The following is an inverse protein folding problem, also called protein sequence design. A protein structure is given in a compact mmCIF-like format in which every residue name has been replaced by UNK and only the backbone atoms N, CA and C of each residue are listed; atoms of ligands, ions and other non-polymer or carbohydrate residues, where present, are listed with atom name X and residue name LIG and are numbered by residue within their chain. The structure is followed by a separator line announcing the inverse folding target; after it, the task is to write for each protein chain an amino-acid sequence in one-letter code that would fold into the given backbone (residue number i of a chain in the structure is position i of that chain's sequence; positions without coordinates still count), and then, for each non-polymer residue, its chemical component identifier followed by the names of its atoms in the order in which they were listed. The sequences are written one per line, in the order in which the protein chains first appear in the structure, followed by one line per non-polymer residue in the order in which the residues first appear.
data_IF_552831335536
#
_entry.id   IF_552831335536
#
_cell.length_a   1.000
_cell.length_b   1.000
_cell.length_c   1.000
_cell.angle_alpha   90.00
_cell.angle_beta   90.00
_cell.angle_gamma   90.00
#
_symmetry.space_group_name_H-M   'P 1'
#
loop_
_entity.id
_entity.type
_entity.pdbx_description
1 polymer ?
#
# COMPACT_ATOMS: atom_id res chain seq x y z
N UNK A 1 -55.45 32.71 0.44
CA UNK A 1 -54.19 33.33 0.06
C UNK A 1 -53.25 33.27 1.09
N UNK A 2 -53.67 33.23 2.36
CA UNK A 2 -52.54 32.90 3.79
C UNK A 2 -51.39 31.97 3.68
N UNK A 3 -52.22 30.66 3.10
CA UNK A 3 -51.04 29.08 3.29
C UNK A 3 -49.80 29.66 1.92
N UNK A 4 -50.56 30.09 0.86
CA UNK A 4 -48.93 30.45 -0.18
C UNK A 4 -47.82 31.41 0.41
N UNK A 5 -48.21 32.41 1.23
CA UNK A 5 -47.33 33.05 1.96
C UNK A 5 -46.65 32.78 2.48
N UNK A 6 -47.10 31.74 3.62
CA UNK A 6 -46.41 31.27 4.75
C UNK A 6 -45.48 30.24 3.99
N UNK A 7 -45.83 29.48 3.02
CA UNK A 7 -45.23 28.55 2.46
C UNK A 7 -43.62 29.01 1.83
N UNK A 8 -43.83 30.00 1.09
CA UNK A 8 -42.78 30.88 0.54
C UNK A 8 -41.60 31.13 1.56
N UNK A 9 -41.68 32.11 2.62
CA UNK A 9 -41.17 32.30 3.77
C UNK A 9 -40.92 30.90 4.69
N UNK A 10 -41.27 29.62 4.26
CA UNK A 10 -40.86 28.93 5.03
C UNK A 10 -39.61 28.30 4.23
N UNK A 11 -39.75 27.94 2.70
CA UNK A 11 -38.75 27.93 2.00
C UNK A 11 -37.63 28.74 1.94
N UNK A 12 -38.14 30.38 1.99
CA UNK A 12 -36.96 30.92 2.11
C UNK A 12 -36.13 30.71 3.81
N UNK A 13 -36.72 30.87 4.34
CA UNK A 13 -36.17 30.42 5.68
C UNK A 13 -35.05 28.83 5.63
N UNK A 14 -35.53 27.72 4.87
CA UNK A 14 -34.54 26.80 4.68
C UNK A 14 -33.15 27.06 3.62
N UNK A 15 -33.83 27.90 2.64
CA UNK A 15 -32.51 28.52 2.45
C UNK A 15 -31.40 29.12 2.41
N UNK A 16 -31.96 29.87 3.69
CA UNK A 16 -31.08 31.20 4.38
C UNK A 16 -30.28 30.18 6.02
N UNK A 17 -30.98 29.01 6.33
CA UNK A 17 -30.19 28.33 6.97
C UNK A 17 -29.42 26.86 7.00
N UNK A 18 -29.91 26.28 5.68
CA UNK A 18 -29.34 25.80 5.02
C UNK A 18 -27.33 26.15 4.85
N UNK A 19 -27.26 26.53 4.75
CA UNK A 19 -25.75 26.75 4.16
C UNK A 19 -25.18 26.85 5.86
N UNK A 20 -25.15 26.98 6.93
CA UNK A 20 -24.66 27.43 7.98
C UNK A 20 -25.24 25.61 8.57
N UNK A 21 -26.32 24.92 8.85
CA UNK A 21 -26.46 23.34 8.51
C UNK A 21 -25.54 22.68 7.88
N UNK A 22 -24.86 22.69 6.91
CA UNK A 22 -24.29 22.06 5.98
C UNK A 22 -22.99 22.48 6.28
N UNK A 23 -22.41 23.47 6.99
CA UNK A 23 -21.23 23.80 7.54
C UNK A 23 -20.78 23.07 9.28
N UNK A 24 -22.21 23.03 9.46
CA UNK A 24 -22.05 22.21 11.27
C UNK A 24 -22.17 20.98 11.08
N UNK A 25 -22.53 20.39 9.99
CA UNK A 25 -22.46 18.99 9.72
C UNK A 25 -21.21 18.56 9.21
N UNK A 26 -20.69 19.52 8.16
CA UNK A 26 -19.04 18.98 7.58
C UNK A 26 -18.23 18.84 8.15
N UNK A 27 -18.20 19.86 9.75
CA UNK A 27 -17.19 19.82 10.33
C UNK A 27 -17.21 19.95 11.87
N UNK A 28 -18.39 19.20 11.84
CA UNK A 28 -18.89 18.32 13.48
C UNK A 28 -19.02 17.41 13.52
N UNK A 29 -19.86 16.83 12.21
CA UNK A 29 -20.50 15.74 12.59
C UNK A 29 -19.78 14.35 12.23
N UNK A 30 -19.44 14.81 10.78
CA UNK A 30 -18.73 14.32 9.91
C UNK A 30 -17.33 13.82 10.47
N UNK A 31 -16.87 14.62 11.07
CA UNK A 31 -15.82 13.78 12.41
C UNK A 31 -16.28 13.04 12.97
N UNK A 32 -17.13 13.32 13.66
CA UNK A 32 -17.67 12.39 15.04
C UNK A 32 -18.27 10.90 14.26
N UNK A 33 -18.77 10.78 13.38
CA UNK A 33 -18.99 9.85 12.20
C UNK A 33 -17.81 9.57 11.74
N UNK A 34 -16.86 9.89 11.25
CA UNK A 34 -15.63 9.21 10.85
C UNK A 34 -15.18 8.37 11.75
N UNK A 35 -14.44 8.82 13.19
CA UNK A 35 -14.09 8.25 14.29
C UNK A 35 -14.88 6.91 14.68
N UNK A 36 -16.18 7.40 14.93
CA UNK A 36 -17.06 6.11 14.75
C UNK A 36 -16.69 5.04 14.25
N UNK A 37 -16.83 5.49 13.16
CA UNK A 37 -16.48 4.05 11.32
C UNK A 37 -14.85 3.71 12.06
N UNK A 38 -14.35 4.58 11.80
CA UNK A 38 -12.32 4.15 12.04
C UNK A 38 -12.95 3.34 13.56
N UNK A 39 -13.31 3.61 14.53
CA UNK A 39 -13.05 2.59 15.71
C UNK A 39 -13.48 1.01 15.77
N UNK A 40 -14.17 0.94 14.77
CA UNK A 40 -14.76 -0.28 14.22
C UNK A 40 -13.97 -1.14 13.28
N UNK A 41 -12.90 -0.55 12.67
CA UNK A 41 -11.80 -1.43 12.29
C UNK A 41 -10.20 -1.95 12.96
N UNK A 42 -10.36 -2.70 12.47
CA UNK A 42 -8.55 -3.37 13.18
C UNK A 42 -7.45 -2.41 12.10
N UNK A 43 -7.63 -1.20 12.25
CA UNK A 43 -6.75 0.15 11.83
C UNK A 43 -5.42 0.28 12.97
N UNK A 44 -3.89 -0.17 12.36
CA UNK A 44 -2.75 0.43 13.31
C UNK A 44 -2.32 1.82 12.46
N UNK A 45 -1.64 2.51 12.94
CA UNK A 45 -1.44 3.87 12.29
C UNK A 45 -0.49 3.91 11.12
N UNK A 46 0.09 2.54 10.98
CA UNK A 46 0.54 1.66 9.97
C UNK A 46 -0.26 1.42 8.51
N UNK A 47 -1.02 0.73 9.06
CA UNK A 47 -2.21 0.06 7.75
C UNK A 47 -2.86 1.14 7.22
N UNK A 48 -3.08 2.47 7.94
CA UNK A 48 -3.71 3.69 7.20
C UNK A 48 -3.04 3.92 5.50
N UNK A 49 -1.61 3.70 5.17
CA UNK A 49 -1.70 3.40 4.17
C UNK A 49 -2.12 1.83 3.61
N UNK A 50 -3.02 2.21 1.72
CA UNK A 50 -2.75 1.12 1.15
C UNK A 50 -1.24 0.14 1.30
N UNK A 51 -1.77 -1.21 0.99
CA UNK A 51 -1.03 -1.92 1.11
C UNK A 51 -0.07 -2.25 -0.58
N UNK A 52 1.20 -1.82 -0.51
CA UNK A 52 2.04 -1.80 -1.60
C UNK A 52 2.96 -2.98 -1.61
N UNK A 53 3.14 -3.80 -2.69
CA UNK A 53 4.34 -4.44 -3.17
C UNK A 53 5.56 -3.83 -3.43
N UNK A 54 6.83 -3.89 -2.33
CA UNK A 54 8.17 -3.07 -2.07
C UNK A 54 9.00 -3.96 -2.51
N UNK A 55 9.89 -3.62 -3.50
CA UNK A 55 10.77 -4.33 -3.59
C UNK A 55 12.87 -3.18 -3.28
N UNK A 56 13.52 -4.18 -2.96
CA UNK A 56 15.43 -3.55 -2.60
C UNK A 56 16.04 -4.30 -3.64
N UNK A 57 16.64 -3.58 -4.48
CA UNK A 57 17.45 -3.89 -5.24
C UNK A 57 18.69 -3.98 -5.28
N UNK A 58 19.56 -5.02 -4.86
CA UNK A 58 20.88 -4.70 -4.37
C UNK A 58 21.73 -5.64 -5.20
N UNK A 59 22.91 -4.85 -5.85
CA UNK A 59 23.81 -4.88 -7.33
C UNK A 59 24.73 -5.41 -6.72
N UNK A 60 25.38 -6.58 -6.92
CA UNK A 60 26.72 -7.23 -6.50
C UNK A 60 27.62 -7.30 -8.03
N UNK A 61 29.09 -7.21 -8.00
CA UNK A 61 29.58 -7.82 -9.18
C UNK A 61 30.59 -9.15 -8.44
N UNK A 62 30.31 -10.25 -9.25
CA UNK A 62 31.06 -11.32 -9.36
C UNK A 62 32.66 -11.11 -9.33
N UNK A 63 33.06 -11.54 -8.56
CA UNK A 63 34.28 -11.41 -8.00
C UNK A 63 35.06 -12.15 -9.10
N UNK A 64 36.20 -11.65 -9.86
CA UNK A 64 36.71 -12.17 -10.95
C UNK A 64 35.87 -12.31 -12.35
N UNK A 65 35.27 -11.35 -12.49
CA UNK A 65 33.88 -11.69 -13.70
C UNK A 65 34.04 -10.31 -13.68
N UNK A 66 34.23 -9.27 -14.69
CA UNK A 66 33.61 -8.14 -14.63
C UNK A 66 32.60 -8.15 -15.31
N UNK A 67 32.49 -8.86 -16.26
CA UNK A 67 31.00 -8.87 -17.15
C UNK A 67 30.05 -9.30 -17.00
N UNK A 68 29.83 -9.91 -15.28
CA UNK A 68 28.92 -10.88 -14.91
C UNK A 68 28.79 -9.66 -13.35
N UNK A 69 27.30 -9.57 -13.18
CA UNK A 69 26.51 -9.13 -12.35
C UNK A 69 25.69 -9.99 -11.78
N UNK A 70 25.57 -10.51 -10.24
CA UNK A 70 24.90 -10.82 -9.87
C UNK A 70 23.73 -9.52 -9.10
N UNK A 71 22.37 -9.71 -9.06
CA UNK A 71 21.19 -8.81 -8.64
C UNK A 71 20.38 -9.32 -7.35
N UNK A 72 20.37 -9.46 -5.96
CA UNK A 72 19.78 -9.88 -5.29
C UNK A 72 18.60 -8.71 -5.10
N UNK A 73 16.65 -9.81 -5.47
CA UNK A 73 16.07 -8.59 -4.90
C UNK A 73 15.18 -8.97 -3.84
N UNK A 74 15.31 -8.28 -3.08
CA UNK A 74 13.74 -8.09 -1.44
C UNK A 74 12.62 -7.79 -1.97
N UNK A 75 11.68 -8.62 -2.00
CA UNK A 75 10.88 -8.48 -1.74
C UNK A 75 9.86 -8.83 -0.36
N UNK A 76 8.83 -7.23 -0.19
CA UNK A 76 8.15 -7.56 0.62
C UNK A 76 6.80 -6.94 0.38
N UNK A 77 6.02 -7.39 1.40
CA UNK A 77 4.62 -6.62 0.88
C UNK A 77 4.82 -5.78 2.66
N UNK A 78 4.54 -4.61 2.25
CA UNK A 78 4.43 -3.23 3.42
C UNK A 78 3.14 -3.23 4.41
N UNK A 79 1.94 -4.29 3.96
CA UNK A 79 1.16 -4.66 4.67
C UNK A 79 1.61 -6.15 6.02
N UNK A 80 1.26 -5.55 7.35
CA UNK A 80 1.26 -6.83 8.06
C UNK A 80 -0.27 -7.76 8.62
N UNK A 81 -0.83 -7.21 7.78
CA UNK A 81 -2.14 -7.34 8.22
C UNK A 81 -3.29 -7.82 6.82
N UNK A 82 -2.90 -7.72 5.80
CA UNK A 82 -3.86 -7.51 4.51
C UNK A 82 -2.60 -8.03 3.45
N UNK A 83 -3.40 -9.25 2.74
CA UNK A 83 -2.65 -9.62 1.20
C UNK A 83 -2.56 -8.42 0.43
N UNK A 84 -1.61 -8.60 -1.08
CA UNK A 84 -1.82 -8.32 -2.52
C UNK A 84 -1.97 -9.27 -3.21
N UNK A 85 -2.66 -8.76 -3.99
CA UNK A 85 -3.53 -9.67 -5.22
C UNK A 85 -2.51 -9.38 -6.59
N UNK A 86 -2.46 -10.65 -7.51
CA UNK A 86 -1.44 -10.28 -8.25
C UNK A 86 -0.12 -9.43 -8.55
N UNK A 87 0.10 -9.75 -7.08
CA UNK A 87 1.68 -9.19 -7.72
C UNK A 87 2.57 -9.24 -9.01
N UNK A 88 3.02 -8.28 -10.00
CA UNK A 88 3.73 -8.04 -10.84
C UNK A 88 4.81 -7.37 -10.79
N UNK A 89 5.86 -7.86 -11.32
CA UNK A 89 7.21 -7.26 -10.86
C UNK A 89 7.97 -6.77 -12.43
N UNK A 90 8.16 -5.47 -12.50
CA UNK A 90 9.24 -5.00 -13.74
C UNK A 90 10.19 -4.37 -13.54
N UNK A 91 11.66 -4.82 -13.81
CA UNK A 91 12.90 -4.02 -14.09
C UNK A 91 13.56 -3.68 -15.44
N UNK A 92 14.15 -2.69 -15.77
CA UNK A 92 14.28 -2.39 -17.08
C UNK A 92 16.46 -2.68 -17.01
N UNK A 93 16.62 -3.03 -17.97
CA UNK A 93 18.26 -3.04 -17.88
C UNK A 93 18.76 -2.69 -19.30
N UNK A 94 19.75 -2.53 -19.65
CA UNK A 94 20.57 -2.01 -21.02
C UNK A 94 20.24 -2.55 -22.04
N UNK A 95 20.84 -3.00 -23.10
CA UNK A 95 20.41 -3.38 -24.40
C UNK A 95 21.07 -4.68 -24.84
N UNK A 96 22.20 -5.08 -23.97
CA UNK A 96 23.38 -5.93 -23.60
C UNK A 96 23.41 -6.77 -22.68
N UNK A 97 22.44 -7.19 -22.10
CA UNK A 97 22.52 -8.30 -21.38
C UNK A 97 21.87 -9.44 -21.76
N UNK A 98 22.37 -10.90 -20.98
CA UNK A 98 21.76 -11.65 -21.16
C UNK A 98 21.57 -12.41 -20.09
N UNK A 99 20.83 -13.72 -19.54
CA UNK A 99 20.74 -14.20 -17.90
C UNK A 99 21.01 -15.78 -18.31
N UNK A 100 21.91 -16.01 -17.50
CA UNK A 100 21.60 -17.06 -17.60
C UNK A 100 20.72 -18.20 -16.52
N UNK A 101 20.38 -17.70 -15.37
CA UNK A 101 19.53 -18.50 -14.92
C UNK A 101 18.20 -17.48 -14.52
N UNK A 102 17.40 -18.13 -14.86
CA UNK A 102 15.58 -17.15 -14.60
C UNK A 102 14.93 -18.06 -13.29
N UNK A 103 14.40 -17.42 -12.58
CA UNK A 103 13.17 -18.11 -11.93
C UNK A 103 11.75 -18.46 -12.73
N UNK A 104 11.35 -19.58 -12.63
CA UNK A 104 10.50 -19.86 -13.81
C UNK A 104 9.12 -18.83 -14.01
N UNK A 105 8.84 -18.42 -12.69
CA UNK A 105 8.11 -17.21 -12.72
C UNK A 105 8.64 -15.81 -13.17
N UNK A 106 9.70 -15.75 -14.19
CA UNK A 106 10.55 -14.76 -14.49
C UNK A 106 10.77 -14.87 -16.02
N UNK A 107 10.04 -13.55 -16.79
CA UNK A 107 10.79 -13.71 -18.37
C UNK A 107 11.58 -12.37 -18.62
N UNK A 108 12.41 -12.82 -19.50
CA UNK A 108 13.03 -11.32 -19.48
C UNK A 108 13.16 -12.01 -21.01
N UNK A 109 12.66 -10.44 -21.59
CA UNK A 109 12.10 -10.39 -23.01
C UNK A 109 12.70 -8.44 -23.10
N UNK A 110 13.18 -8.06 -24.76
CA UNK A 110 13.18 -6.73 -24.63
C UNK A 110 14.31 -6.12 -23.75
N UNK A 111 15.36 -6.92 -23.10
CA UNK A 111 15.91 -5.88 -22.11
C UNK A 111 14.94 -5.39 -20.94
N UNK A 112 14.05 -5.93 -20.49
CA UNK A 112 13.14 -5.81 -19.28
C UNK A 112 12.89 -7.33 -18.76
N UNK A 113 12.99 -7.60 -17.40
CA UNK A 113 12.72 -8.36 -16.36
C UNK A 113 11.64 -8.40 -15.90
N UNK A 114 10.67 -9.39 -16.41
CA UNK A 114 9.07 -9.83 -16.16
C UNK A 114 8.66 -10.73 -15.29
N UNK A 115 8.31 -10.59 -14.04
CA UNK A 115 8.00 -11.12 -12.80
C UNK A 115 6.29 -11.54 -12.82
N UNK A 116 5.94 -12.88 -12.16
CA UNK A 116 4.74 -12.91 -11.83
C UNK A 116 4.11 -13.25 -10.59
N UNK A 117 4.52 -12.90 -9.33
CA UNK A 117 4.78 -13.28 -8.39
C UNK A 117 3.18 -14.43 -7.43
N UNK A 118 2.09 -13.60 -8.15
CA UNK A 118 0.97 -14.04 -8.11
C UNK A 118 0.41 -13.02 -6.68
N UNK A 119 -0.08 -14.26 -6.02
CA UNK A 119 -0.44 -13.17 -4.39
C UNK A 119 0.40 -13.68 -3.20
N UNK A 120 0.77 -12.20 -2.85
CA UNK A 120 1.79 -12.24 -1.55
C UNK A 120 0.62 -12.13 -0.06
N UNK A 121 0.82 -13.10 0.94
CA UNK A 121 0.52 -13.02 1.98
C UNK A 121 0.80 -12.28 2.82
N UNK A 122 -0.39 -11.81 4.02
CA UNK A 122 0.58 -10.81 5.24
C UNK A 122 1.75 -10.90 5.39
N UNK A 123 2.40 -10.30 6.04
CA UNK A 123 4.14 -10.31 6.34
C UNK A 123 5.18 -11.20 5.26
N UNK A 124 4.56 -11.18 3.82
CA UNK A 124 5.26 -11.54 2.95
C UNK A 124 6.70 -10.91 2.74
N UNK A 125 7.56 -11.90 2.40
CA UNK A 125 9.02 -11.45 2.71
C UNK A 125 9.80 -12.81 1.71
N UNK A 126 10.73 -12.76 0.77
CA UNK A 126 10.96 -13.83 -0.46
C UNK A 126 12.14 -12.45 -1.08
N UNK A 127 13.59 -13.43 -1.43
CA UNK A 127 14.62 -12.93 -1.64
C UNK A 127 14.86 -13.65 -3.20
N UNK A 128 14.94 -12.93 -4.07
CA UNK A 128 15.30 -13.87 -5.79
C UNK A 128 16.43 -13.14 -6.09
N UNK A 129 17.20 -13.77 -6.37
CA UNK A 129 18.48 -13.49 -7.43
C UNK A 129 18.26 -13.71 -8.90
N UNK A 130 18.95 -12.91 -9.91
CA UNK A 130 19.06 -13.06 -10.96
C UNK A 130 20.76 -12.49 -11.46
N UNK A 131 21.52 -13.65 -12.07
CA UNK A 131 22.62 -13.05 -12.75
C UNK A 131 22.45 -13.04 -14.11
N UNK A 132 23.06 -11.77 -14.56
CA UNK A 132 23.11 -11.58 -15.85
C UNK A 132 24.39 -11.10 -16.11
N UNK A 133 24.64 -11.53 -17.77
CA UNK A 133 26.03 -11.22 -18.13
C UNK A 133 25.71 -10.23 -19.44
N UNK A 134 26.81 -9.58 -19.77
CA UNK A 134 26.90 -8.82 -21.09
C UNK A 134 27.47 -9.44 -22.04
N UNK A 135 26.64 -9.49 -23.52
CA UNK A 135 26.69 -10.11 -24.82
C UNK A 135 28.24 -9.58 -25.46
N UNK A 136 28.72 -8.32 -24.99
CA UNK A 136 29.78 -7.58 -25.26
C UNK A 136 31.10 -7.56 -24.67
N UNK A 137 31.16 -8.39 -24.25
CA UNK A 137 32.11 -8.76 -22.78
C UNK A 137 32.45 -6.89 -22.03
N UNK A 138 31.50 -5.87 -22.15
CA UNK A 138 31.92 -4.37 -21.49
C UNK A 138 31.58 -4.31 -20.14
N UNK A 139 32.82 -3.91 -19.37
CA UNK A 139 32.33 -3.58 -18.07
C UNK A 139 30.86 -3.19 -17.20
N UNK A 140 30.42 -4.16 -16.64
CA UNK A 140 29.26 -3.63 -16.43
C UNK A 140 28.77 -1.85 -15.20
N UNK A 141 28.52 -1.06 -15.39
CA UNK A 141 28.21 0.39 -14.48
C UNK A 141 27.45 0.34 -13.03
N UNK A 142 27.18 -0.86 -12.27
CA UNK A 142 26.85 -0.79 -11.00
C UNK A 142 26.51 0.11 -10.70
N UNK A 143 26.08 1.74 -10.68
CA UNK A 143 25.87 2.99 -10.47
C UNK A 143 24.87 2.74 -10.94
N UNK A 144 25.22 2.88 -11.99
CA UNK A 144 23.64 3.27 -13.27
C UNK A 144 22.63 2.06 -13.20
N UNK A 145 22.91 0.97 -12.91
CA UNK A 145 22.04 -0.14 -12.63
C UNK A 145 20.93 -0.04 -11.20
N UNK A 146 22.11 0.31 -10.25
CA UNK A 146 21.13 0.65 -8.77
C UNK A 146 20.47 1.69 -8.92
N UNK A 147 20.53 2.63 -9.96
CA UNK A 147 19.49 4.42 -9.98
C UNK A 147 18.57 3.85 -10.23
N UNK A 148 18.60 2.76 -11.30
CA UNK A 148 17.23 2.01 -11.90
C UNK A 148 15.85 1.40 -10.84
N UNK A 149 15.33 2.00 -10.57
CA UNK A 149 14.31 1.39 -9.79
C UNK A 149 13.42 0.02 -10.38
N UNK A 150 13.21 -0.82 -9.78
CA UNK A 150 12.31 -1.65 -9.93
C UNK A 150 10.79 -1.49 -10.03
N UNK A 151 9.36 -1.49 -11.13
CA UNK A 151 8.54 -1.32 -10.96
C UNK A 151 7.53 -2.47 -10.30
N UNK A 152 6.94 -2.11 -9.28
CA UNK A 152 5.75 -3.22 -8.51
C UNK A 152 4.40 -2.84 -9.33
N UNK A 153 3.79 -3.30 -9.16
CA UNK A 153 2.46 -3.17 -9.35
C UNK A 153 1.53 -4.67 -8.75
N UNK A 154 0.50 -4.61 -7.44
CA UNK A 154 -0.30 -5.05 -7.14
C UNK A 154 -1.69 -4.78 -6.84
N UNK A 155 -2.51 -5.29 -6.41
CA UNK A 155 -4.13 -5.10 -5.98
C UNK A 155 -3.96 -5.19 -4.43
N UNK A 156 -4.54 -4.35 -3.96
CA UNK A 156 -4.99 -4.56 -2.36
C UNK A 156 -6.38 -3.56 -1.98
N UNK A 157 -7.01 -4.07 -0.91
CA UNK A 157 -8.57 -3.36 -0.47
C UNK A 157 -7.84 -2.10 0.78
N UNK A 158 -8.70 -1.29 0.22
CA UNK A 158 -8.41 -0.31 1.31
C UNK A 158 -9.47 -0.72 2.91
N UNK A 159 -8.57 -0.85 3.72
CA UNK A 159 -8.97 -1.59 5.19
C UNK A 159 -9.82 -0.57 5.40
N UNK A 160 -9.97 1.13 5.46
CA UNK A 160 -10.97 2.16 5.75
C UNK A 160 -12.41 1.76 4.99
N UNK A 161 -12.29 1.17 4.22
CA UNK A 161 -13.28 1.48 3.22
C UNK A 161 -13.95 -0.47 3.65
N UNK A 162 -13.64 -1.12 3.61
CA UNK A 162 -14.10 -2.36 3.88
C UNK A 162 -15.41 -2.34 4.73
N UNK A 163 -15.93 -3.35 4.51
CA UNK A 163 -16.86 -3.88 5.54
C UNK A 163 -16.88 -4.63 6.29
N UNK A 164 -15.69 -5.16 7.07
CA UNK A 164 -15.04 -5.54 8.11
C UNK A 164 -14.73 -4.90 9.38
N UNK A 165 -15.86 -5.14 10.38
CA UNK A 165 -16.39 -4.60 11.48
C UNK A 165 -15.62 -5.35 12.20
N UNK A 166 -14.95 -4.65 13.70
CA UNK A 166 -14.61 -5.33 14.71
C UNK A 166 -14.62 -4.57 16.13
N UNK A 167 -14.79 -5.35 17.53
CA UNK A 167 -14.86 -4.68 18.44
C UNK A 167 -13.69 -4.65 19.33
N UNK A 168 -12.71 -5.48 18.38
CA UNK A 168 -10.95 -5.28 19.34
C UNK A 168 -10.61 -4.36 20.11
N UNK A 169 -10.86 -2.96 19.17
CA UNK A 169 -10.30 -1.92 19.87
C UNK A 169 -10.95 -1.43 20.88
N UNK A 170 -12.20 -1.89 21.09
CA UNK A 170 -12.90 -1.17 22.38
C UNK A 170 -12.84 -2.49 23.60
N UNK A 171 -12.28 -3.67 23.23
CA UNK A 171 -12.24 -5.10 24.45
C UNK A 171 -10.62 -4.45 24.55
N UNK A 172 -9.68 -3.90 23.78
CA UNK A 172 -8.23 -3.44 24.30
C UNK A 172 -8.38 -2.47 24.97
N UNK A 173 -8.99 -1.28 24.95
CA UNK A 173 -9.27 0.00 25.58
C UNK A 173 -9.88 -0.43 26.79
N UNK A 174 -11.18 -1.31 27.03
CA UNK A 174 -11.83 -1.35 28.05
C UNK A 174 -11.38 -2.05 28.97
N UNK A 175 -10.44 -3.81 28.78
CA UNK A 175 -10.13 -4.68 29.71
C UNK A 175 -8.74 -4.86 29.72
N UNK A 176 -8.14 -4.52 28.36
CA UNK A 176 -6.17 -4.48 29.03
C UNK A 176 -5.54 -3.14 29.18
N UNK A 177 -6.07 -2.07 28.98
CA UNK A 177 -5.30 -1.05 29.44
C UNK A 177 -5.92 -0.47 30.86
N UNK A 178 -6.51 -0.65 31.89
CA UNK A 178 -7.58 -0.83 33.21
C UNK A 178 -7.60 0.34 33.25
N UNK A 179 -8.64 0.94 32.02
CA UNK A 179 -9.46 2.24 31.85
C UNK A 179 -10.95 2.16 32.96
N UNK A 180 -11.60 0.95 32.96
CA UNK A 180 -12.73 0.15 33.83
C UNK A 180 -11.95 0.79 35.06
N UNK A 181 -11.03 0.43 35.87
CA UNK A 181 -10.40 0.34 36.90
C UNK A 181 -10.09 2.25 37.36
N UNK A 182 -9.45 2.78 35.97
CA UNK A 182 -9.56 4.42 36.34
C UNK A 182 -10.64 5.04 36.36
N UNK A 183 -11.61 5.06 35.61
CA UNK A 183 -13.23 5.09 35.28
C UNK A 183 -13.72 5.16 36.91
N UNK A 184 -13.60 3.91 37.85
CA UNK A 184 -14.53 3.78 38.94
C UNK A 184 -13.85 4.07 40.19
N UNK A 185 -12.58 4.53 39.85
CA UNK A 185 -11.58 5.53 40.78
C UNK A 185 -11.89 6.81 40.76
N UNK A 186 -12.16 7.02 39.68
CA UNK A 186 -12.29 8.80 39.73
C UNK A 186 -13.90 9.70 39.89
#
# INVERSE_FOLDING_TARGET
MKDTLSNTERKTAYILTLPAVCLVFAVILFPIFANIWISFKEVELKDIRIPEPRAKKIVKSVSGEPTKIKILYKLRNSSLIQEIRDVSFQDKFPKNFKTEELDSRCEFKKSILKCKFGNWPEKYRENFQVVFETDDGSKIDSKKLKSIKPKLEGKSDNILLNTNFTLKNFKKVLFENEFVDLLLTT
#
